data_IF_380012899176
#
_entry.id   IF_380012899176
#
_cell.length_a   1.000
_cell.length_b   1.000
_cell.length_c   1.000
_cell.angle_alpha   90.00
_cell.angle_beta   90.00
_cell.angle_gamma   90.00
#
_symmetry.space_group_name_H-M   'P 1'
#
loop_
_entity.id
_entity.type
_entity.pdbx_description
1 polymer ?
#
# COMPACT_ATOMS: atom_id res chain seq x y z
N UNK A 1 -37.19 5.43 -23.78
CA UNK A 1 -36.63 4.21 -22.85
C UNK A 1 -35.19 4.46 -22.95
N UNK A 2 -34.55 5.27 -22.09
CA UNK A 2 -32.75 5.87 -22.25
C UNK A 2 -32.25 4.57 -21.70
N UNK A 3 -31.42 4.11 -22.42
CA UNK A 3 -30.08 2.91 -22.57
C UNK A 3 -29.06 3.62 -21.16
N UNK A 4 -28.64 4.35 -20.09
CA UNK A 4 -27.96 4.78 -19.72
C UNK A 4 -27.96 4.01 -17.86
N UNK A 5 -27.90 3.12 -17.61
CA UNK A 5 -27.93 2.91 -16.51
C UNK A 5 -27.66 0.91 -16.38
N UNK A 6 -25.64 0.53 -17.08
CA UNK A 6 -25.63 -0.70 -16.92
C UNK A 6 -24.47 -0.64 -17.01
N UNK A 7 -23.17 -0.39 -16.82
CA UNK A 7 -21.43 0.06 -17.06
C UNK A 7 -20.93 -0.39 -15.96
N UNK A 8 -21.38 -0.39 -14.77
CA UNK A 8 -20.61 0.24 -13.52
C UNK A 8 -19.66 -1.45 -13.11
N UNK A 9 -20.44 -2.90 -13.91
CA UNK A 9 -20.56 -3.94 -12.59
C UNK A 9 -19.69 -4.89 -13.34
N UNK A 10 -18.77 -4.32 -14.76
CA UNK A 10 -18.58 -5.42 -15.57
C UNK A 10 -16.89 -4.88 -15.43
N UNK A 11 -16.35 -3.76 -15.29
CA UNK A 11 -15.12 -3.56 -14.65
C UNK A 11 -14.55 -3.93 -13.77
N UNK A 12 -15.17 -4.85 -13.12
CA UNK A 12 -13.92 -4.84 -11.67
C UNK A 12 -13.82 -6.37 -11.24
N UNK A 13 -14.35 -7.32 -12.61
CA UNK A 13 -14.47 -8.74 -12.63
C UNK A 13 -12.87 -8.80 -13.48
N UNK A 14 -12.42 -7.97 -14.15
CA UNK A 14 -11.71 -7.81 -15.29
C UNK A 14 -9.90 -7.55 -13.93
N UNK A 15 -10.37 -6.76 -13.19
CA UNK A 15 -9.32 -6.19 -11.96
C UNK A 15 -8.49 -7.19 -12.02
N UNK A 16 -9.46 -8.35 -11.10
CA UNK A 16 -9.42 -9.62 -10.24
C UNK A 16 -8.15 -10.57 -10.77
N UNK A 17 -8.19 -10.90 -12.12
CA UNK A 17 -7.65 -11.72 -12.64
C UNK A 17 -5.85 -11.37 -13.04
N UNK A 18 -5.75 -10.31 -13.24
CA UNK A 18 -4.40 -9.78 -13.03
C UNK A 18 -3.77 -9.56 -11.94
N UNK A 19 -4.43 -9.67 -10.57
CA UNK A 19 -3.83 -9.48 -9.69
C UNK A 19 -3.55 -10.98 -8.67
N UNK A 20 -4.18 -12.26 -9.51
CA UNK A 20 -4.26 -12.86 -8.33
C UNK A 20 -3.24 -14.26 -8.31
N UNK A 21 -2.35 -14.16 -9.47
CA UNK A 21 -1.12 -15.40 -9.53
C UNK A 21 0.27 -15.03 -9.10
N UNK A 22 0.15 -14.95 -7.46
CA UNK A 22 1.94 -14.77 -6.56
C UNK A 22 1.89 -16.34 -6.39
N UNK A 23 2.27 -17.50 -7.15
CA UNK A 23 3.08 -18.76 -6.71
C UNK A 23 4.28 -18.29 -7.49
N UNK A 24 5.29 -17.87 -6.43
CA UNK A 24 6.56 -18.23 -6.93
C UNK A 24 7.30 -19.40 -6.05
N UNK A 25 7.04 -20.73 -6.96
CA UNK A 25 7.12 -22.01 -6.13
C UNK A 25 8.45 -21.94 -6.44
N UNK A 26 9.78 -22.01 -5.66
CA UNK A 26 10.98 -22.82 -5.79
C UNK A 26 11.37 -23.63 -5.06
N UNK A 27 11.13 -24.99 -5.11
CA UNK A 27 11.55 -26.08 -4.72
C UNK A 27 11.74 -26.58 -5.64
N UNK A 28 12.80 -27.78 -5.36
CA UNK A 28 14.00 -28.76 -6.98
C UNK A 28 13.27 -29.64 -5.92
N UNK A 29 13.17 -30.67 -6.70
CA UNK A 29 13.12 -32.33 -7.59
C UNK A 29 13.94 -33.04 -6.91
N UNK A 30 13.18 -33.50 -6.02
CA UNK A 30 13.69 -35.31 -5.49
C UNK A 30 12.78 -36.09 -5.16
N UNK A 31 12.29 -36.82 -6.12
CA UNK A 31 12.08 -38.27 -5.48
C UNK A 31 11.11 -39.11 -4.36
N UNK A 32 10.49 -39.90 -4.95
CA UNK A 32 10.19 -41.82 -4.32
C UNK A 32 9.70 -42.02 -3.01
N UNK A 33 8.49 -42.19 -2.85
CA UNK A 33 7.55 -43.01 -1.51
C UNK A 33 6.29 -43.31 -1.68
N UNK A 34 5.72 -44.11 -2.40
CA UNK A 34 4.69 -44.99 -1.51
C UNK A 34 4.47 -45.57 -0.44
N UNK A 35 3.54 -45.60 0.16
CA UNK A 35 2.00 -46.54 1.04
C UNK A 35 0.68 -45.77 1.56
N UNK A 36 0.16 -46.22 1.20
CA UNK A 36 -0.88 -46.93 1.66
C UNK A 36 -1.11 -47.11 3.25
N UNK A 37 -2.88 -46.82 3.68
CA UNK A 37 -3.68 -47.67 4.45
C UNK A 37 -3.77 -46.74 5.71
N UNK A 38 -5.57 -46.70 5.91
CA UNK A 38 -6.35 -47.06 6.58
C UNK A 38 -6.33 -46.79 8.51
N UNK A 39 -7.38 -45.95 8.44
CA UNK A 39 -7.96 -46.45 10.05
C UNK A 39 -9.10 -45.97 10.39
N UNK A 40 -10.17 -46.56 10.54
CA UNK A 40 -11.36 -46.09 11.49
C UNK A 40 -11.31 -46.00 13.17
N UNK A 41 -12.72 -45.07 13.14
CA UNK A 41 -13.11 -45.42 15.04
C UNK A 41 -12.49 -43.98 15.60
N UNK A 42 -14.34 -43.67 16.00
CA UNK A 42 -14.20 -42.95 17.22
C UNK A 42 -15.55 -42.06 17.58
N UNK A 43 -16.64 -42.67 18.08
CA UNK A 43 -18.10 -42.55 18.21
C UNK A 43 -18.33 -41.88 19.70
N UNK A 44 -18.72 -40.69 20.28
CA UNK A 44 -19.54 -40.36 21.16
C UNK A 44 -20.09 -39.07 21.50
N UNK A 45 -20.71 -38.12 21.18
CA UNK A 45 -21.92 -38.30 22.36
C UNK A 45 -22.51 -37.48 23.23
N UNK A 46 -22.83 -36.36 23.64
CA UNK A 46 -24.88 -36.01 23.42
C UNK A 46 -25.21 -34.60 24.15
N UNK A 47 -25.99 -34.58 23.64
CA UNK A 47 -27.01 -33.57 24.34
C UNK A 47 -26.30 -32.20 24.98
N UNK A 48 -27.30 -31.11 25.10
CA UNK A 48 -28.58 -30.24 25.71
C UNK A 48 -29.19 -29.19 24.71
N UNK A 49 -30.61 -29.16 24.96
CA UNK A 49 -31.56 -28.52 24.07
C UNK A 49 -31.51 -27.25 24.22
N UNK A 50 -32.04 -26.38 23.49
CA UNK A 50 -32.16 -24.81 23.40
C UNK A 50 -34.27 -24.49 24.12
N UNK A 51 -33.49 -23.06 24.18
CA UNK A 51 -35.22 -22.22 24.17
C UNK A 51 -35.44 -22.30 25.24
N UNK A 52 -36.20 -21.46 25.47
CA UNK A 52 -36.46 -20.32 25.09
C UNK A 52 -37.79 -19.24 26.52
N UNK A 53 -37.99 -17.96 25.97
CA UNK A 53 -39.16 -16.93 26.56
C UNK A 53 -38.68 -15.77 27.06
N UNK A 54 -39.16 -15.10 26.80
CA UNK A 54 -39.07 -13.33 27.22
C UNK A 54 -40.36 -12.76 27.89
N UNK A 55 -41.05 -12.02 28.71
CA UNK A 55 -41.77 -11.44 28.76
C UNK A 55 -41.40 -9.83 29.31
N UNK A 56 -41.61 -8.38 28.78
CA UNK A 56 -42.26 -7.42 29.49
C UNK A 56 -42.19 -6.95 30.70
N UNK A 57 -42.04 -6.07 31.48
CA UNK A 57 -42.48 -4.84 31.34
C UNK A 57 -43.82 -4.96 32.67
N UNK A 58 -43.16 -3.72 33.10
CA UNK A 58 -43.91 -2.86 34.52
C UNK A 58 -43.38 -1.90 35.52
N UNK A 59 -43.64 0.00 34.93
CA UNK A 59 -44.69 0.12 34.98
C UNK A 59 -44.73 1.37 36.16
N UNK A 60 -44.84 2.73 36.59
CA UNK A 60 -45.02 3.59 37.15
C UNK A 60 -44.08 3.80 38.14
N UNK A 61 -44.21 5.51 38.69
CA UNK A 61 -44.87 6.60 38.99
C UNK A 61 -44.63 7.85 39.01
N UNK A 62 -44.89 8.91 38.61
CA UNK A 62 -44.69 10.62 38.78
C UNK A 62 -45.49 10.69 40.21
N UNK A 63 -44.11 11.71 40.50
CA UNK A 63 -45.15 12.40 41.98
C UNK A 63 -44.36 13.68 42.38
N UNK A 64 -44.07 15.13 41.94
CA UNK A 64 -44.92 15.85 42.67
C UNK A 64 -44.46 16.72 43.81
N UNK A 65 -43.77 17.94 43.32
CA UNK A 65 -44.12 19.38 43.96
C UNK A 65 -43.95 19.46 45.33
N UNK A 66 -42.87 20.71 45.55
CA UNK A 66 -42.97 21.34 46.70
C UNK A 66 -42.12 21.90 47.23
N UNK A 67 -41.61 23.45 47.23
CA UNK A 67 -40.85 24.07 48.10
C UNK A 67 -39.92 24.34 48.84
N UNK A 68 -39.50 25.79 48.69
CA UNK A 68 -38.22 26.09 49.58
C UNK A 68 -37.94 26.46 50.75
N UNK A 69 -36.40 26.47 51.29
CA UNK A 69 -36.17 27.25 52.82
C UNK A 69 -35.02 26.51 53.37
N UNK A 70 -34.17 27.52 53.60
CA UNK A 70 -33.40 27.44 54.72
C UNK A 70 -32.09 26.23 55.02
N UNK A 71 -30.94 26.96 55.62
CA UNK A 71 -30.15 25.92 56.10
C UNK A 71 -29.02 25.33 55.71
N UNK A 72 -27.93 25.82 55.50
CA UNK A 72 -26.53 25.08 55.25
C UNK A 72 -26.33 23.20 55.98
N UNK A 73 -25.20 23.16 55.58
CA UNK A 73 -24.68 22.03 56.42
C UNK A 73 -23.46 21.37 55.23
N UNK A 74 -22.01 21.61 56.19
CA UNK A 74 -21.24 21.04 55.07
C UNK A 74 -20.89 19.83 54.79
N UNK A 75 -20.53 19.88 53.33
CA UNK A 75 -19.95 18.59 53.24
C UNK A 75 -19.88 16.84 53.29
N UNK A 76 -20.11 16.09 51.99
CA UNK A 76 -20.18 15.13 51.84
C UNK A 76 -19.82 15.01 50.38
N UNK A 77 -18.47 13.98 50.41
CA UNK A 77 -17.73 13.80 48.94
C UNK A 77 -17.89 14.08 47.66
N UNK A 78 -17.84 14.57 47.09
CA UNK A 78 -18.22 13.80 45.11
C UNK A 78 -17.65 12.16 44.96
N UNK A 79 -18.33 11.82 44.48
CA UNK A 79 -17.85 10.65 43.88
C UNK A 79 -16.75 11.02 42.89
N UNK A 80 -15.79 9.91 43.01
CA UNK A 80 -14.57 9.90 41.98
C UNK A 80 -15.07 9.86 40.67
N UNK A 81 -14.89 11.12 39.98
CA UNK A 81 -15.14 10.91 38.34
C UNK A 81 -14.38 9.71 38.16
N UNK A 82 -15.18 9.06 36.93
CA UNK A 82 -14.45 8.02 36.02
C UNK A 82 -13.23 8.15 35.68
N UNK A 83 -12.27 7.79 36.08
CA UNK A 83 -11.15 7.46 35.18
C UNK A 83 -10.88 7.67 33.91
N UNK A 84 -10.88 8.69 33.54
CA UNK A 84 -9.74 8.45 31.81
C UNK A 84 -8.98 8.08 31.58
N UNK A 85 -9.11 6.84 30.79
CA UNK A 85 -8.11 6.36 30.63
C UNK A 85 -6.84 7.21 30.24
N UNK A 86 -5.97 7.55 30.65
CA UNK A 86 -5.05 8.04 30.45
C UNK A 86 -4.52 8.01 29.28
N UNK A 87 -4.53 8.70 27.91
CA UNK A 87 -4.20 9.16 27.02
C UNK A 87 -2.63 8.27 26.59
N UNK A 88 -2.30 7.09 25.88
CA UNK A 88 -1.23 7.14 26.11
C UNK A 88 -0.32 8.02 25.87
N UNK A 89 0.96 8.58 26.46
CA UNK A 89 2.33 8.97 26.13
C UNK A 89 2.10 9.12 24.56
N UNK A 90 1.66 10.30 23.70
CA UNK A 90 2.23 10.44 22.55
C UNK A 90 3.44 10.66 22.35
N UNK A 91 4.36 9.96 21.63
CA UNK A 91 5.22 10.57 21.06
C UNK A 91 5.21 11.19 20.24
N UNK A 92 5.73 12.56 20.73
CA UNK A 92 6.02 13.60 19.93
C UNK A 92 6.34 13.40 18.58
N UNK A 93 7.27 12.36 18.26
CA UNK A 93 7.97 11.41 17.19
C UNK A 93 6.82 11.26 15.94
N UNK A 94 6.17 10.40 16.62
CA UNK A 94 4.73 9.91 16.20
C UNK A 94 4.19 10.46 15.88
N UNK A 95 3.10 11.48 16.37
CA UNK A 95 2.36 12.73 16.07
C UNK A 95 3.35 13.58 14.71
N UNK A 96 3.86 13.69 14.93
CA UNK A 96 4.88 14.69 13.91
C UNK A 96 4.67 13.66 12.02
N UNK A 97 4.79 12.32 12.54
CA UNK A 97 5.07 11.71 11.04
C UNK A 97 4.18 11.47 10.53
N UNK A 98 3.34 11.23 11.60
CA UNK A 98 1.72 10.96 10.91
C UNK A 98 0.25 11.90 10.20
N UNK A 99 0.94 13.15 10.77
CA UNK A 99 0.28 14.39 10.02
C UNK A 99 0.93 14.64 8.69
N UNK A 100 1.94 13.73 8.60
CA UNK A 100 2.71 14.25 6.93
C UNK A 100 2.32 13.65 5.53
N UNK A 101 2.02 14.76 4.54
CA UNK A 101 1.47 14.47 3.75
C UNK A 101 -0.03 14.23 3.32
N UNK A 102 -0.42 14.90 4.67
CA UNK A 102 -2.08 14.47 4.64
C UNK A 102 -2.69 15.70 4.27
N UNK A 103 -1.80 16.79 3.87
CA UNK A 103 -2.75 18.66 3.75
C UNK A 103 -3.87 18.17 2.12
N UNK A 104 -4.71 18.54 2.36
CA UNK A 104 -4.77 19.26 0.56
C UNK A 104 -4.45 20.02 -0.42
N UNK A 105 -4.20 19.41 -1.52
CA UNK A 105 -3.23 19.42 -2.65
C UNK A 105 -1.73 18.81 -2.61
N UNK A 106 -0.74 19.52 -2.99
CA UNK A 106 0.77 18.96 -2.76
C UNK A 106 1.36 18.92 -1.77
N UNK A 107 1.86 18.30 -1.23
CA UNK A 107 2.62 17.78 -0.32
C UNK A 107 4.01 17.90 -0.06
N UNK A 108 4.96 18.63 0.21
CA UNK A 108 6.40 18.60 -0.56
C UNK A 108 7.56 17.87 -0.11
N UNK A 109 6.97 17.30 1.50
CA UNK A 109 7.98 16.38 2.28
C UNK A 109 9.34 17.18 2.61
N UNK A 110 10.44 16.06 2.07
CA UNK A 110 11.47 16.67 2.61
C UNK A 110 12.54 16.68 1.24
N UNK A 111 12.11 16.16 -0.14
CA UNK A 111 12.28 16.82 -1.47
C UNK A 111 12.21 18.39 -1.76
N UNK A 112 11.20 19.08 -0.84
CA UNK A 112 10.92 20.41 -1.07
C UNK A 112 12.83 21.61 -0.25
N UNK A 113 13.62 20.62 0.38
CA UNK A 113 14.98 21.34 0.29
C UNK A 113 15.84 20.65 -0.74
N UNK A 114 15.70 20.06 -1.62
CA UNK A 114 16.51 19.29 -2.33
C UNK A 114 15.98 19.46 -4.01
N UNK A 115 16.21 20.55 -4.48
CA UNK A 115 15.36 21.20 -5.67
C UNK A 115 16.57 19.43 -6.84
N UNK A 116 15.72 19.45 -7.65
CA UNK A 116 15.85 18.34 -8.57
C UNK A 116 16.37 17.08 -7.67
N UNK A 117 15.80 16.73 -6.54
CA UNK A 117 16.68 15.63 -5.57
C UNK A 117 18.45 15.78 -5.72
N UNK A 118 18.50 16.84 -6.00
CA UNK A 118 20.16 17.12 -5.90
C UNK A 118 20.73 16.92 -4.34
N UNK A 119 21.17 15.75 -3.73
CA UNK A 119 22.19 15.64 -2.47
C UNK A 119 20.74 15.24 -1.66
N UNK A 120 20.01 14.60 -1.79
CA UNK A 120 18.50 14.35 -1.06
C UNK A 120 18.94 13.10 -0.29
N UNK A 121 20.32 11.98 -1.26
CA UNK A 121 20.50 10.92 0.07
C UNK A 121 21.39 11.27 1.49
N UNK A 122 21.57 12.94 1.16
CA UNK A 122 22.57 13.29 2.03
C UNK A 122 21.42 13.47 3.54
N UNK A 123 20.28 13.74 3.37
CA UNK A 123 18.87 13.70 4.76
C UNK A 123 19.34 12.68 5.48
N UNK A 124 18.72 13.38 7.06
CA UNK A 124 19.30 12.05 7.78
C UNK A 124 17.59 10.62 7.74
N UNK A 125 16.73 11.49 7.54
CA UNK A 125 15.85 10.76 7.15
C UNK A 125 15.82 9.17 6.00
N UNK A 126 16.57 9.73 5.00
CA UNK A 126 16.56 8.82 3.55
C UNK A 126 17.65 8.02 3.68
N UNK A 127 17.35 7.07 3.76
CA UNK A 127 18.00 5.44 3.36
C UNK A 127 19.35 5.06 2.19
N UNK A 128 18.20 5.67 1.22
CA UNK A 128 18.81 5.41 -0.71
C UNK A 128 18.07 6.32 -0.87
N UNK A 129 18.95 6.57 -2.11
CA UNK A 129 18.39 7.39 -3.38
C UNK A 129 19.82 6.86 -4.99
N UNK A 130 18.42 7.45 -5.46
CA UNK A 130 19.37 7.06 -6.85
C UNK A 130 18.53 8.12 -8.26
N UNK A 131 19.27 8.90 -8.46
CA UNK A 131 18.93 9.92 -9.57
C UNK A 131 19.71 9.33 -10.86
N UNK A 132 20.60 8.52 -10.83
CA UNK A 132 21.03 7.62 -12.15
C UNK A 132 22.05 8.91 -12.65
N UNK A 133 22.55 10.06 -11.87
CA UNK A 133 23.75 10.93 -12.53
C UNK A 133 24.70 10.69 -12.54
N UNK A 134 25.14 9.25 -11.73
CA UNK A 134 26.71 8.44 -11.86
C UNK A 134 26.67 8.00 -13.57
N UNK A 135 26.12 7.94 -14.16
CA UNK A 135 25.93 7.40 -15.50
C UNK A 135 25.28 5.62 -15.26
N UNK A 136 25.48 5.31 -14.26
CA UNK A 136 25.12 3.77 -14.22
C UNK A 136 24.30 3.60 -12.85
N UNK A 137 23.78 2.54 -12.19
CA UNK A 137 22.70 2.42 -11.53
C UNK A 137 23.64 2.36 -9.98
N UNK A 138 23.58 2.79 -8.95
CA UNK A 138 24.36 2.43 -7.58
C UNK A 138 23.47 1.76 -6.53
N UNK A 139 22.17 2.05 -7.05
CA UNK A 139 21.09 1.46 -5.76
C UNK A 139 21.52 -0.19 -5.68
N UNK A 140 22.03 -0.97 -4.76
CA UNK A 140 22.13 -1.93 -4.55
C UNK A 140 20.76 -2.42 -4.47
N UNK A 141 20.85 -4.04 -4.99
CA UNK A 141 19.79 -4.74 -4.54
C UNK A 141 20.33 -5.71 -4.70
N UNK A 142 19.29 -7.27 -3.88
CA UNK A 142 19.37 -8.51 -3.87
C UNK A 142 20.08 -9.02 -5.40
N UNK A 143 20.55 -9.58 -5.66
CA UNK A 143 21.85 -10.52 -6.67
C UNK A 143 21.82 -9.40 -8.22
N UNK A 144 22.25 -8.13 -7.21
CA UNK A 144 22.24 -6.72 -8.13
C UNK A 144 21.51 -6.68 -9.48
N UNK A 145 20.02 -7.55 -9.00
CA UNK A 145 19.22 -7.25 -9.92
C UNK A 145 18.40 -6.17 -10.90
N UNK A 146 18.54 -4.93 -10.02
CA UNK A 146 18.69 -3.64 -10.32
C UNK A 146 19.60 -3.21 -11.58
N UNK A 147 20.72 -3.52 -11.18
CA UNK A 147 22.11 -2.98 -11.93
C UNK A 147 21.96 -4.14 -13.42
N UNK A 148 21.82 -5.10 -13.23
CA UNK A 148 21.54 -6.29 -14.16
C UNK A 148 20.42 -6.17 -15.46
N UNK A 149 19.64 -4.81 -15.24
CA UNK A 149 18.33 -5.03 -15.71
C UNK A 149 18.09 -3.77 -16.13
N UNK A 150 18.34 -2.70 -15.41
CA UNK A 150 18.39 -1.35 -15.88
C UNK A 150 19.38 -0.88 -16.88
N UNK A 151 18.95 -0.49 -17.94
CA UNK A 151 19.93 0.34 -18.49
C UNK A 151 20.07 2.09 -18.72
N UNK A 152 21.11 2.40 -18.19
CA UNK A 152 21.23 3.93 -17.57
C UNK A 152 20.97 5.06 -19.50
N UNK A 153 20.61 6.05 -19.30
CA UNK A 153 20.03 6.91 -20.77
C UNK A 153 20.20 8.03 -20.20
N UNK A 154 21.00 8.54 -21.62
CA UNK A 154 20.59 9.93 -21.49
C UNK A 154 19.41 10.93 -22.22
N UNK A 155 18.24 9.84 -22.27
CA UNK A 155 16.96 10.70 -23.32
C UNK A 155 15.74 9.79 -22.11
N UNK A 156 14.56 10.60 -22.49
CA UNK A 156 14.09 10.72 -21.64
C UNK A 156 14.52 10.51 -20.36
N UNK A 157 14.52 11.74 -19.78
CA UNK A 157 14.73 11.81 -18.59
C UNK A 157 14.09 13.02 -17.71
N UNK A 158 14.02 12.55 -16.23
CA UNK A 158 13.21 13.49 -15.72
C UNK A 158 13.72 14.51 -15.30
N UNK A 159 14.66 14.41 -14.47
CA UNK A 159 15.72 15.42 -13.95
C UNK A 159 16.72 15.24 -14.55
N UNK A 160 18.45 16.33 -14.67
CA UNK A 160 19.39 16.02 -14.68
C UNK A 160 20.10 15.23 -15.70
N UNK A 161 20.46 14.50 -16.02
CA UNK A 161 21.30 14.46 -17.65
C UNK A 161 20.36 12.41 -17.58
N UNK A 162 20.55 12.03 -16.71
CA UNK A 162 20.01 10.27 -17.00
C UNK A 162 18.63 9.62 -15.97
N UNK A 163 18.28 8.99 -16.97
CA UNK A 163 17.36 8.04 -16.04
C UNK A 163 17.90 6.45 -16.41
N UNK A 164 16.45 5.76 -15.73
CA UNK A 164 17.35 4.24 -16.30
C UNK A 164 15.87 4.12 -17.19
N UNK A 165 15.67 3.30 -18.29
CA UNK A 165 14.88 2.73 -18.86
C UNK A 165 15.16 1.21 -18.65
N UNK A 166 13.71 0.56 -18.68
CA UNK A 166 13.70 -1.40 -18.24
C UNK A 166 12.68 -1.44 -19.50
N UNK A 167 12.90 -2.57 -20.14
CA UNK A 167 12.12 -3.08 -21.30
C UNK A 167 11.77 -4.53 -21.03
N UNK A 168 10.73 -4.91 -21.31
CA UNK A 168 9.93 -6.32 -20.83
C UNK A 168 10.06 -6.84 -22.47
N UNK A 169 10.81 -7.55 -23.15
CA UNK A 169 10.60 -8.47 -24.21
C UNK A 169 9.31 -8.98 -24.30
N UNK A 170 9.18 -9.47 -25.72
CA UNK A 170 7.69 -10.14 -25.28
C UNK A 170 8.20 -11.51 -24.87
N UNK A 171 7.02 -11.87 -24.38
CA UNK A 171 6.87 -12.88 -23.23
C UNK A 171 7.84 -13.30 -22.17
N UNK A 172 8.81 -11.71 -21.85
CA UNK A 172 9.44 -11.53 -20.70
C UNK A 172 8.53 -10.74 -19.83
N UNK A 173 8.18 -12.00 -18.56
CA UNK A 173 7.77 -11.03 -17.35
C UNK A 173 8.38 -9.91 -16.19
N UNK A 174 10.08 -9.96 -16.53
CA UNK A 174 11.01 -9.25 -15.52
C UNK A 174 11.10 -9.60 -13.84
N UNK A 175 12.34 -9.47 -13.65
CA UNK A 175 11.95 -9.72 -12.30
C UNK A 175 11.49 -8.97 -11.02
N UNK A 176 11.62 -9.28 -9.66
CA UNK A 176 11.58 -8.84 -8.66
C UNK A 176 12.87 -8.28 -7.86
N UNK A 177 13.68 -6.84 -8.05
CA UNK A 177 14.39 -6.21 -7.34
C UNK A 177 14.11 -5.79 -6.10
N UNK A 178 14.96 -6.13 -4.96
CA UNK A 178 14.94 -6.31 -3.53
C UNK A 178 16.36 -5.22 -3.08
N UNK A 179 15.61 -4.04 -2.64
CA UNK A 179 16.49 -3.35 -1.69
C UNK A 179 16.62 -3.85 -0.15
N UNK A 180 17.85 -4.09 0.44
CA UNK A 180 17.74 -4.26 1.66
C UNK A 180 17.66 -3.23 2.56
N UNK A 181 16.69 -2.85 3.64
CA UNK A 181 16.43 -1.76 4.38
C UNK A 181 17.28 -2.21 5.84
N UNK A 182 17.74 -1.00 5.92
CA UNK A 182 19.07 -1.71 7.03
C UNK A 182 17.71 -1.36 8.41
N UNK A 183 18.70 -1.94 9.21
CA UNK A 183 17.43 -2.12 11.11
C UNK A 183 17.42 -0.33 11.04
N UNK A 184 16.21 -0.59 11.87
CA UNK A 184 16.35 0.90 12.70
C UNK A 184 17.19 1.27 13.78
N UNK A 185 18.09 2.09 13.34
CA UNK A 185 18.71 2.09 14.75
C UNK A 185 18.35 2.34 16.07
N UNK A 186 16.77 2.90 16.39
CA UNK A 186 16.29 3.11 16.94
C UNK A 186 15.45 2.55 17.67
N UNK A 187 15.52 1.51 17.21
CA UNK A 187 14.41 0.18 17.25
C UNK A 187 12.82 0.95 17.15
N UNK A 188 12.67 1.85 16.69
CA UNK A 188 11.13 2.68 16.73
C UNK A 188 9.99 1.49 16.46
N UNK A 189 8.91 1.21 17.28
CA UNK A 189 7.63 0.42 17.44
C UNK A 189 6.91 0.75 16.70
N UNK A 190 7.01 2.26 16.10
CA UNK A 190 5.81 2.87 15.24
C UNK A 190 6.39 3.29 13.99
N UNK A 191 7.72 2.76 13.71
CA UNK A 191 8.23 3.12 12.15
C UNK A 191 7.32 3.03 11.08
N UNK A 192 7.60 4.53 10.18
CA UNK A 192 6.89 4.84 9.05
C UNK A 192 8.12 4.58 7.81
N UNK A 193 7.61 3.74 6.62
CA UNK A 193 8.90 4.12 5.52
C UNK A 193 8.00 4.53 4.94
N UNK A 194 8.69 4.97 3.42
CA UNK A 194 8.45 5.76 3.03
C UNK A 194 9.29 5.18 1.38
N UNK A 195 8.46 4.64 -0.27
CA UNK A 195 9.41 4.93 -0.91
C UNK A 195 8.55 5.67 -2.13
N UNK A 196 9.51 6.44 -3.15
CA UNK A 196 8.62 7.14 -3.71
C UNK A 196 9.78 7.01 -5.24
N UNK A 197 8.62 6.50 -6.43
CA UNK A 197 9.40 6.45 -7.52
C UNK A 197 8.49 7.18 -8.81
N UNK A 198 9.73 8.18 -9.70
CA UNK A 198 9.14 8.88 -10.70
C UNK A 198 9.49 7.34 -11.94
N UNK A 199 7.88 7.78 -12.72
CA UNK A 199 7.98 6.70 -13.93
C UNK A 199 7.63 7.87 -15.03
N UNK A 200 7.73 7.06 -16.45
CA UNK A 200 7.32 7.52 -17.74
C UNK A 200 6.72 6.17 -18.15
N UNK A 201 5.80 6.13 -18.64
CA UNK A 201 5.41 5.06 -19.13
C UNK A 201 5.08 5.32 -20.52
N UNK A 202 5.60 4.39 -21.78
CA UNK A 202 6.02 3.93 -23.08
C UNK A 202 4.38 3.96 -23.55
N UNK A 203 3.95 4.24 -25.04
CA UNK A 203 3.14 3.83 -25.70
C UNK A 203 2.66 2.52 -25.33
N UNK A 204 3.69 1.74 -25.57
CA UNK A 204 3.91 0.29 -25.95
C UNK A 204 3.25 0.02 -24.34
N UNK A 205 2.74 0.50 -23.50
CA UNK A 205 1.95 -0.15 -22.68
C UNK A 205 0.01 -0.10 -22.90
N UNK A 206 0.36 -0.03 -24.29
CA UNK A 206 -1.31 0.16 -25.02
C UNK A 206 -0.91 -1.77 -25.33
N UNK A 207 -1.95 -2.57 -24.74
CA UNK A 207 -1.58 -4.16 -25.16
C UNK A 207 -1.86 -4.30 -26.88
N UNK A 208 -2.75 -3.49 -27.17
CA UNK A 208 -3.40 -3.80 -28.14
C UNK A 208 -5.34 -3.48 -28.06
N UNK A 209 -5.93 -4.02 -28.92
CA UNK A 209 -7.52 -3.64 -28.79
C UNK A 209 -8.12 -4.64 -28.59
N UNK A 210 -7.43 -5.84 -28.60
CA UNK A 210 -8.32 -7.35 -28.28
C UNK A 210 -7.71 -7.73 -26.30
N UNK A 211 -7.09 -6.57 -25.61
CA UNK A 211 -6.40 -7.07 -24.37
C UNK A 211 -7.92 -6.33 -22.90
N UNK A 212 -7.85 -7.40 -22.86
CA UNK A 212 -9.22 -7.01 -21.57
C UNK A 212 -8.76 -6.11 -20.20
N UNK A 213 -7.30 -6.85 -19.83
CA UNK A 213 -6.97 -6.15 -19.12
C UNK A 213 -5.39 -6.39 -18.68
N UNK A 214 -4.25 -5.54 -18.31
CA UNK A 214 -3.02 -5.77 -17.87
C UNK A 214 -2.49 -4.97 -16.38
N UNK A 215 -1.87 -6.06 -16.08
CA UNK A 215 -1.03 -5.23 -14.74
C UNK A 215 0.59 -5.50 -14.54
N UNK A 216 1.34 -4.60 -13.79
CA UNK A 216 2.79 -4.73 -13.46
C UNK A 216 2.84 -3.94 -12.17
N UNK A 217 3.51 -4.74 -11.36
CA UNK A 217 4.13 -4.92 -9.98
C UNK A 217 5.16 -3.18 -10.36
N UNK A 218 4.96 -2.23 -9.58
CA UNK A 218 5.36 -1.08 -9.25
C UNK A 218 6.17 -1.33 -8.62
N UNK A 219 6.34 -0.97 -7.07
CA UNK A 219 7.18 -0.73 -5.94
C UNK A 219 6.45 -0.83 -4.41
N UNK A 220 7.30 -1.19 -3.39
CA UNK A 220 6.73 -1.22 -1.98
C UNK A 220 7.31 -1.33 -0.88
N UNK A 221 7.23 -1.47 -0.11
CA UNK A 221 7.71 -1.67 1.83
C UNK A 221 6.73 -3.14 1.88
N UNK A 222 8.08 -4.11 2.02
CA UNK A 222 7.73 -5.46 2.51
C UNK A 222 8.36 -5.87 4.01
N UNK A 223 7.54 -6.71 4.72
CA UNK A 223 8.22 -7.09 5.95
C UNK A 223 8.06 -8.80 5.99
N UNK A 224 9.07 -9.38 5.33
CA UNK A 224 8.62 -11.06 5.23
C UNK A 224 9.56 -11.39 6.29
N UNK A 225 8.09 -12.45 7.00
CA UNK A 225 8.45 -13.24 8.68
C UNK A 225 9.45 -14.55 7.78
N UNK A 226 10.11 -15.00 9.14
CA UNK A 226 10.60 -16.57 9.11
C UNK A 226 9.30 -17.22 8.50
N UNK A 227 9.72 -18.10 7.28
CA UNK A 227 8.82 -18.89 6.82
C UNK A 227 7.20 -17.94 6.33
N UNK A 228 7.52 -18.18 4.79
CA UNK A 228 5.84 -17.72 4.53
C UNK A 228 4.85 -18.19 4.40
N UNK A 229 3.29 -18.25 5.43
CA UNK A 229 2.12 -18.46 5.30
C UNK A 229 1.59 -16.66 5.05
N UNK A 230 0.35 -16.88 4.57
CA UNK A 230 -0.36 -15.65 4.57
C UNK A 230 -0.50 -14.37 5.74
N UNK A 231 -0.25 -15.31 7.02
CA UNK A 231 -0.14 -14.58 7.97
C UNK A 231 1.37 -14.12 8.71
N UNK A 232 2.41 -14.23 8.03
CA UNK A 232 3.66 -13.68 8.78
C UNK A 232 4.28 -12.68 8.02
N UNK A 233 3.96 -12.26 6.85
CA UNK A 233 4.72 -11.22 5.69
C UNK A 233 3.95 -10.49 5.97
N UNK A 234 3.69 -9.05 5.48
CA UNK A 234 2.70 -7.87 5.05
C UNK A 234 3.66 -6.89 4.33
N UNK A 235 3.06 -6.15 3.27
CA UNK A 235 3.36 -5.22 2.53
C UNK A 235 2.48 -3.72 2.44
N UNK A 236 3.49 -2.70 1.56
CA UNK A 236 2.54 -2.08 0.96
C UNK A 236 2.96 -1.49 0.54
N UNK A 237 2.60 -1.16 -1.28
CA UNK A 237 3.10 -0.97 -2.80
C UNK A 237 2.09 -0.30 -3.52
N UNK A 238 2.54 0.02 -4.58
CA UNK A 238 1.92 0.62 -5.77
C UNK A 238 1.69 -0.72 -7.13
N UNK A 239 0.78 -0.82 -7.23
CA UNK A 239 0.80 -1.67 -8.81
C UNK A 239 0.00 -1.18 -9.91
N UNK A 240 0.44 -1.24 -10.81
CA UNK A 240 -0.66 -0.58 -12.08
C UNK A 240 -1.26 -1.70 -12.65
N UNK A 241 -2.48 -0.97 -13.03
CA UNK A 241 -3.58 -2.01 -13.78
C UNK A 241 -3.55 -1.07 -15.06
N UNK A 242 -4.20 -1.51 -16.20
CA UNK A 242 -5.02 -1.04 -17.10
C UNK A 242 -5.96 -1.99 -17.95
N UNK A 243 -6.90 -1.18 -18.45
CA UNK A 243 -8.02 -1.79 -18.99
C UNK A 243 -8.57 -1.47 -20.11
N UNK A 244 -9.46 -2.00 -21.46
CA UNK A 244 -9.58 -1.11 -22.52
C UNK A 244 -10.74 -1.18 -22.92
N UNK A 245 -10.93 -0.22 -23.93
CA UNK A 245 -12.46 -0.23 -24.54
C UNK A 245 -12.84 0.94 -24.04
N UNK A 246 -11.98 2.24 -24.06
CA UNK A 246 -12.89 4.02 -23.07
C UNK A 246 -12.72 4.61 -24.35
N UNK A 247 -13.99 5.57 -24.36
CA UNK A 247 -14.20 6.66 -24.98
C UNK A 247 -13.51 8.22 -24.32
N UNK A 248 -13.38 7.48 -22.66
CA UNK A 248 -12.76 8.82 -21.86
C UNK A 248 -11.56 9.49 -22.15
N UNK A 249 -11.49 10.99 -22.30
CA UNK A 249 -10.53 11.79 -22.96
C UNK A 249 -8.88 11.45 -22.33
N UNK A 250 -8.94 10.90 -21.08
CA UNK A 250 -7.91 10.11 -20.28
C UNK A 250 -7.30 9.02 -20.99
N UNK A 251 -7.93 8.79 -21.82
CA UNK A 251 -7.68 7.18 -22.55
C UNK A 251 -6.43 7.47 -23.35
N UNK A 252 -5.65 6.30 -23.32
CA UNK A 252 -4.29 6.84 -23.98
C UNK A 252 -4.70 5.54 -24.88
N UNK A 253 -4.94 6.17 -26.23
CA UNK A 253 -5.67 5.83 -27.62
C UNK A 253 -6.03 4.48 -27.18
N UNK A 254 -7.70 4.80 -26.29
CA UNK A 254 -8.51 3.73 -25.89
C UNK A 254 -8.66 3.21 -24.78
N UNK A 255 -7.13 2.84 -23.81
CA UNK A 255 -6.72 2.21 -22.78
C UNK A 255 -6.64 2.88 -21.91
N UNK A 256 -7.28 2.60 -20.63
CA UNK A 256 -6.59 3.48 -19.43
C UNK A 256 -6.13 2.71 -18.14
N UNK A 257 -5.39 3.57 -18.14
CA UNK A 257 -4.28 2.94 -16.98
C UNK A 257 -4.33 3.79 -15.64
N UNK A 258 -4.39 3.23 -14.19
CA UNK A 258 -3.75 3.42 -13.26
C UNK A 258 -3.14 2.61 -12.01
N UNK A 259 -2.29 3.66 -11.34
CA UNK A 259 -1.62 3.27 -10.22
C UNK A 259 -2.79 3.38 -9.22
N UNK A 260 -2.59 2.49 -8.16
CA UNK A 260 -3.29 2.28 -6.73
C UNK A 260 -2.21 1.84 -5.71
N UNK A 261 -2.89 1.68 -4.53
CA UNK A 261 -2.38 1.37 -3.60
C UNK A 261 -2.64 -0.44 -3.26
N UNK A 262 -1.63 -1.08 -2.94
CA UNK A 262 -1.97 -2.46 -2.70
C UNK A 262 -1.39 -3.05 -1.94
N UNK A 263 -1.88 -3.75 -0.34
CA UNK A 263 -1.09 -4.61 1.03
C UNK A 263 -2.47 -5.53 0.79
N UNK A 264 -0.95 -6.47 1.12
CA UNK A 264 -1.01 -7.73 1.82
C UNK A 264 -0.95 -7.34 3.27
N UNK A 265 -2.01 -7.54 4.23
CA UNK A 265 -2.37 -7.24 5.55
C UNK A 265 -2.84 -8.33 6.19
N UNK A 266 -2.27 -9.24 7.32
CA UNK A 266 -2.87 -10.40 7.74
C UNK A 266 -4.29 -10.03 8.47
N UNK A 267 -4.60 -9.12 8.79
CA UNK A 267 -5.88 -8.37 9.70
C UNK A 267 -6.22 -6.95 8.82
N UNK A 268 -7.05 -7.21 7.42
CA UNK A 268 -7.61 -6.34 6.95
C UNK A 268 -9.01 -6.06 7.28
N UNK A 269 -9.72 -6.87 8.41
CA UNK A 269 -11.18 -6.95 8.84
C UNK A 269 -11.90 -5.44 8.56
N UNK A 270 -10.53 -4.75 9.90
CA UNK A 270 -10.49 -3.05 10.22
C UNK A 270 -10.49 -2.40 9.55
N UNK A 271 -9.63 -2.25 8.16
CA UNK A 271 -8.99 -1.60 7.59
C UNK A 271 -10.31 -0.59 6.92
N UNK A 272 -10.46 0.80 7.06
CA UNK A 272 -11.14 1.43 6.61
C UNK A 272 -10.26 2.65 5.71
N UNK A 273 -10.60 2.96 4.13
CA UNK A 273 -10.66 3.73 3.24
C UNK A 273 -10.99 5.09 3.92
N UNK A 274 -10.14 6.15 4.20
CA UNK A 274 -10.16 7.74 4.46
C UNK A 274 -9.97 8.38 3.88
N UNK A 275 -9.61 8.03 2.27
CA UNK A 275 -9.13 8.83 1.13
C UNK A 275 -9.53 7.69 0.04
N UNK A 276 -9.95 7.79 -0.66
CA UNK A 276 -10.07 6.59 -1.87
C UNK A 276 -11.30 5.58 -1.69
N UNK A 277 -11.57 4.73 -2.31
CA UNK A 277 -12.23 3.44 -2.07
C UNK A 277 -11.40 2.04 -2.10
N UNK A 278 -11.64 1.09 -1.26
CA UNK A 278 -11.43 0.04 -1.18
C UNK A 278 -11.91 -0.99 -2.11
N UNK A 279 -11.36 -1.74 -2.83
CA UNK A 279 -11.55 -2.67 -3.49
C UNK A 279 -11.05 -4.50 -3.71
N UNK A 280 -10.96 -5.11 -4.43
CA UNK A 280 -10.65 -6.96 -3.79
C UNK A 280 -10.47 -7.10 -2.81
N UNK A 281 -10.72 -7.09 -1.69
CA UNK A 281 -10.89 -7.39 -0.23
C UNK A 281 -10.70 -8.40 0.15
N UNK A 282 -9.90 -9.37 0.25
CA UNK A 282 -9.79 -10.67 0.70
C UNK A 282 -9.37 -10.92 2.55
N UNK A 283 -9.29 -12.00 3.00
CA UNK A 283 -9.11 -11.79 3.91
C UNK A 283 -7.87 -12.18 4.51
N UNK A 284 -6.73 -11.25 3.50
CA UNK A 284 -5.11 -11.10 4.10
C UNK A 284 -4.94 -9.79 2.63
N UNK A 285 -5.74 -9.19 1.95
CA UNK A 285 -5.28 -8.08 1.30
C UNK A 285 -6.50 -7.60 0.45
N UNK A 286 -6.07 -6.13 0.10
CA UNK A 286 -7.14 -5.83 -0.59
C UNK A 286 -6.49 -4.93 -1.42
N UNK A 287 -7.37 -3.88 -2.35
CA UNK A 287 -6.64 -2.38 -3.36
C UNK A 287 -7.22 -1.57 -2.76
N UNK A 288 -6.53 0.10 -3.13
CA UNK A 288 -7.26 1.32 -2.75
C UNK A 288 -6.83 2.05 -3.69
N UNK A 289 -8.39 2.56 -4.21
CA UNK A 289 -7.94 3.48 -5.42
C UNK A 289 -8.35 4.19 -5.58
N UNK A 290 -7.82 6.01 -6.12
CA UNK A 290 -8.54 6.82 -6.09
C UNK A 290 -9.86 7.53 -6.39
N UNK A 291 -10.87 8.12 -6.02
CA UNK A 291 -12.25 8.73 -5.95
C UNK A 291 -12.14 10.24 -6.61
N UNK A 292 -12.07 10.49 -7.85
CA UNK A 292 -11.95 9.52 -8.84
C UNK A 292 -10.63 9.13 -9.25
N UNK A 293 -10.17 8.27 -10.18
CA UNK A 293 -8.84 7.42 -10.68
C UNK A 293 -8.27 9.18 -11.26
N UNK A 294 -6.96 8.81 -11.06
CA UNK A 294 -6.23 9.83 -11.49
C UNK A 294 -5.75 8.85 -12.22
N UNK A 295 -5.38 8.99 -13.60
CA UNK A 295 -5.18 8.25 -15.19
C UNK A 295 -4.05 8.31 -15.29
N UNK A 296 -2.64 7.32 -15.77
CA UNK A 296 -1.54 7.54 -16.04
C UNK A 296 -1.64 7.53 -17.66
N UNK A 297 -1.12 8.90 -17.75
CA UNK A 297 -0.80 9.22 -19.58
C UNK A 297 0.51 9.24 -20.19
N UNK A 298 0.68 8.30 -21.03
CA UNK A 298 1.50 7.91 -21.93
C UNK A 298 2.93 8.94 -21.64
N UNK A 299 4.22 8.68 -22.09
CA UNK A 299 4.88 9.59 -22.72
C UNK A 299 4.52 10.81 -21.48
N UNK A 300 4.23 10.61 -19.87
CA UNK A 300 4.21 11.24 -19.28
C UNK A 300 4.91 11.16 -17.44
N UNK A 301 6.46 12.24 -17.26
CA UNK A 301 6.49 11.77 -16.10
C UNK A 301 5.73 11.98 -14.53
N UNK A 302 5.55 11.31 -13.76
CA UNK A 302 4.84 11.01 -12.57
C UNK A 302 5.76 10.91 -11.40
N UNK A 303 5.44 11.32 -10.30
CA UNK A 303 6.11 10.60 -9.16
C UNK A 303 5.23 9.60 -8.16
N UNK A 304 5.53 8.81 -8.30
CA UNK A 304 4.39 8.18 -7.14
C UNK A 304 4.81 7.69 -5.94
N UNK A 305 4.56 7.56 -4.68
CA UNK A 305 5.17 6.99 -3.17
C UNK A 305 3.98 6.59 -2.71
N UNK A 306 4.38 5.59 -2.32
CA UNK A 306 3.62 4.80 -1.27
C UNK A 306 4.47 5.12 0.76
N UNK A 307 3.52 5.08 1.32
CA UNK A 307 3.76 4.95 3.00
C UNK A 307 3.26 3.61 3.67
N UNK A 308 4.24 3.40 4.20
CA UNK A 308 3.20 1.88 5.19
C UNK A 308 3.80 2.81 6.76
N UNK A 309 2.95 2.55 7.38
CA UNK A 309 3.01 3.10 8.94
C UNK A 309 2.21 2.33 9.82
N UNK A 310 3.27 1.72 10.74
CA UNK A 310 3.19 0.47 11.78
C UNK A 310 2.25 0.43 12.46
N UNK A 311 1.24 -0.07 12.91
CA UNK A 311 0.64 -0.47 14.11
C UNK A 311 1.46 -0.71 15.59
N UNK A 312 0.84 -0.04 16.62
CA UNK A 312 1.23 -0.90 17.60
C UNK A 312 0.92 -2.32 17.77
N UNK A 313 1.69 -3.22 17.98
CA UNK A 313 1.48 -4.59 18.37
C UNK A 313 -0.29 -5.04 18.80
N UNK A 314 -0.31 -5.80 17.72
CA UNK A 314 -1.97 -6.25 17.66
C UNK A 314 -3.07 -4.92 17.90
N UNK A 315 -2.71 -4.08 17.63
CA UNK A 315 -3.50 -2.99 17.57
C UNK A 315 -3.73 -2.42 16.05
N UNK A 316 -5.19 -2.34 15.98
CA UNK A 316 -5.48 -1.12 14.50
C UNK A 316 -5.30 0.11 14.52
N UNK A 317 -4.10 0.63 14.51
CA UNK A 317 -3.92 1.96 14.93
C UNK A 317 -2.72 2.49 13.46
N UNK A 318 -2.64 1.07 12.41
CA UNK A 318 -1.20 1.56 11.42
C UNK A 318 -2.34 1.91 10.30
N UNK A 319 -1.78 2.50 9.48
CA UNK A 319 -1.81 3.39 8.18
C UNK A 319 -1.05 2.95 6.82
N UNK A 320 -1.93 2.90 5.90
CA UNK A 320 -1.16 2.59 4.67
C UNK A 320 -1.71 4.09 3.67
N UNK A 321 -0.57 4.59 3.19
CA UNK A 321 -0.94 5.34 2.08
C UNK A 321 -0.39 5.74 0.47
N UNK A 322 -1.05 6.35 0.11
CA UNK A 322 -0.84 6.68 -1.67
C UNK A 322 -0.72 7.96 -2.22
N UNK A 323 0.53 8.57 -2.76
CA UNK A 323 0.34 9.56 -3.31
C UNK A 323 0.89 9.83 -4.85
N UNK A 324 0.48 10.58 -5.91
CA UNK A 324 1.01 11.28 -7.19
C UNK A 324 1.29 12.18 -7.28
N UNK A 325 2.11 13.09 -7.46
CA UNK A 325 3.15 14.28 -7.69
C UNK A 325 2.39 15.08 -6.04
N UNK A 326 2.63 14.33 -5.06
CA UNK A 326 2.56 14.79 -3.96
C UNK A 326 1.06 15.31 -2.96
N UNK A 327 -0.16 15.13 -3.97
CA UNK A 327 -1.38 14.94 -4.08
C UNK A 327 -1.60 13.19 -3.66
N UNK A 328 -2.56 12.91 -1.92
CA UNK A 328 -2.82 12.25 -1.21
C UNK A 328 -4.13 11.10 -2.24
N UNK A 329 -4.08 10.23 -2.48
CA UNK A 329 -4.95 9.46 -3.76
C UNK A 329 -5.72 8.22 -3.34
N UNK A 330 -4.92 7.53 -2.11
CA UNK A 330 -5.29 6.70 -0.96
C UNK A 330 -5.44 6.30 0.16
N UNK A 331 -5.78 7.07 1.20
CA UNK A 331 -5.51 6.65 2.39
C UNK A 331 -6.35 5.41 3.73
N UNK A 332 -5.66 4.07 3.57
CA UNK A 332 -6.44 3.10 4.45
C UNK A 332 -5.76 3.12 5.64
N UNK A 333 -6.71 3.41 7.08
CA UNK A 333 -6.55 3.50 8.11
C UNK A 333 -6.89 2.39 8.73
N UNK A 334 -6.79 2.16 10.52
CA UNK A 334 -7.45 0.86 11.15
C UNK A 334 -6.63 -0.29 10.73
N UNK A 335 -5.04 -0.03 10.06
CA UNK A 335 -4.55 -1.36 9.55
C UNK A 335 -3.60 -1.96 11.12
N UNK A 336 -3.49 -3.00 10.74
CA UNK A 336 -3.01 -4.02 11.86
C UNK A 336 -1.76 -4.89 11.15
N UNK A 337 -1.05 -4.94 10.41
CA UNK A 337 0.39 -5.27 10.04
C UNK A 337 0.83 -6.61 10.77
N UNK A 338 1.05 -6.69 12.36
CA UNK A 338 1.79 -7.49 12.74
C UNK A 338 1.10 -7.29 14.57
N UNK A 339 1.28 -8.47 15.01
CA UNK A 339 0.53 -8.66 16.45
C UNK A 339 2.14 -8.51 17.66
N UNK A 340 3.58 -8.50 16.81
CA UNK A 340 4.73 -8.66 17.52
C UNK A 340 5.12 -7.34 17.30
N UNK A 341 6.44 -6.79 17.71
CA UNK A 341 7.71 -6.12 17.23
C UNK A 341 8.00 -6.85 16.12
N UNK A 342 8.34 -8.36 15.64
CA UNK A 342 8.95 -8.68 14.71
C UNK A 342 7.29 -9.12 13.79
N UNK A 343 7.63 -9.28 12.50
CA UNK A 343 8.97 -8.96 11.33
C UNK A 343 8.19 -7.62 10.85
N UNK A 344 9.66 -6.70 10.77
CA UNK A 344 9.62 -5.34 10.86
C UNK A 344 9.74 -5.27 8.89
N UNK A 345 9.70 -4.10 8.51
CA UNK A 345 10.15 -3.84 7.07
C UNK A 345 11.69 -3.91 6.70
N UNK A 346 11.63 -4.80 6.01
CA UNK A 346 13.19 -5.39 6.12
C UNK A 346 13.39 -5.47 4.21
N UNK A 347 12.78 -5.23 3.95
CA UNK A 347 12.91 -4.73 2.10
C UNK A 347 12.25 -3.78 1.34
N UNK A 348 12.65 -2.76 0.42
CA UNK A 348 11.72 -2.14 -0.70
C UNK A 348 11.98 -2.98 -2.34
N UNK A 349 11.09 -3.44 -2.49
CA UNK A 349 10.58 -3.93 -3.61
C UNK A 349 10.85 -2.68 -4.58
N UNK A 350 11.75 -2.82 -5.86
CA UNK A 350 11.24 -1.80 -7.16
C UNK A 350 11.18 -3.00 -8.04
N UNK A 351 10.29 -3.32 -8.53
CA UNK A 351 9.62 -4.47 -8.87
C UNK A 351 9.64 -3.90 -10.35
N UNK A 352 10.61 -4.84 -11.31
CA UNK A 352 10.42 -5.26 -12.85
C UNK A 352 9.35 -6.08 -13.58
N UNK A 353 8.99 -6.26 -12.71
CA UNK A 353 7.89 -7.68 -13.05
C UNK A 353 6.48 -7.82 -13.37
N UNK A 354 6.21 -8.35 -14.06
CA UNK A 354 5.08 -7.92 -15.13
C UNK A 354 4.36 -9.25 -14.59
N UNK A 355 2.51 -8.75 -14.10
CA UNK A 355 1.88 -9.88 -13.73
C UNK A 355 1.04 -10.73 -14.93
N UNK A 356 0.80 -9.73 -16.14
CA UNK A 356 0.07 -10.56 -16.95
C UNK A 356 1.25 -10.75 -18.30
N UNK A 357 1.29 -12.49 -18.81
CA UNK A 357 1.86 -13.22 -19.10
C UNK A 357 1.40 -12.40 -20.68
N UNK A 358 2.33 -13.10 -21.67
CA UNK A 358 1.98 -13.38 -23.61
C UNK A 358 1.89 -12.03 -23.88
N UNK A 359 2.43 -10.84 -23.77
CA UNK A 359 2.45 -9.98 -24.35
C UNK A 359 3.06 -9.79 -25.71
N UNK A 360 2.46 -9.16 -26.86
CA UNK A 360 2.80 -9.81 -28.05
C UNK A 360 4.04 -8.80 -28.37
N UNK A 361 4.58 -7.93 -27.52
CA UNK A 361 5.35 -6.79 -27.70
C UNK A 361 6.10 -6.37 -26.78
N UNK A 362 7.22 -5.33 -26.75
CA UNK A 362 8.34 -5.11 -25.95
C UNK A 362 7.24 -3.85 -25.35
N UNK A 363 7.29 -3.92 -24.00
CA UNK A 363 7.13 -2.99 -23.26
C UNK A 363 8.08 -2.05 -22.51
N UNK A 364 8.42 -0.49 -22.72
CA UNK A 364 9.02 0.04 -22.15
C UNK A 364 8.84 1.01 -21.10
N UNK A 365 9.19 0.95 -20.11
CA UNK A 365 9.27 2.05 -18.74
C UNK A 365 10.56 2.88 -18.50
N UNK A 366 10.49 4.29 -18.42
CA UNK A 366 11.45 4.84 -17.69
C UNK A 366 11.30 5.24 -16.40
N UNK A 367 12.24 4.95 -14.93
CA UNK A 367 12.38 5.43 -13.59
C UNK A 367 13.21 6.65 -13.44
N UNK A 368 13.11 7.36 -12.56
CA UNK A 368 14.38 8.39 -11.96
C UNK A 368 13.91 8.70 -10.84
N UNK A 369 14.41 9.35 -9.65
CA UNK A 369 14.49 9.82 -8.50
C UNK A 369 13.97 8.99 -7.28
N UNK A 370 14.35 7.69 -7.36
CA UNK A 370 14.09 6.86 -6.61
C UNK A 370 14.73 6.93 -5.27
N UNK A 371 13.78 7.08 -4.02
CA UNK A 371 14.28 7.39 -2.85
C UNK A 371 13.43 6.73 -1.97
N UNK A 372 13.82 5.65 -0.99
CA UNK A 372 13.73 5.77 0.41
C UNK A 372 13.69 5.91 1.45
N UNK A 373 13.08 6.17 2.42
CA UNK A 373 13.17 7.25 3.44
C UNK A 373 12.51 6.61 4.97
N UNK A 374 12.26 7.05 5.97
CA UNK A 374 11.56 6.67 7.05
C UNK A 374 10.73 7.81 7.33
N UNK A 375 10.51 9.50 6.20
CA UNK A 375 9.42 10.76 7.02
C UNK A 375 9.55 10.78 5.04
N UNK A 376 8.48 11.51 5.29
CA UNK A 376 7.71 11.54 3.58
C UNK A 376 8.74 12.61 2.99
N UNK A 377 8.71 11.84 1.46
CA UNK A 377 9.37 12.41 0.63
C UNK A 377 8.67 13.35 -0.04
N UNK A 378 7.59 13.31 -0.85
CA UNK A 378 7.17 14.37 -1.65
C UNK A 378 7.88 14.20 -2.80
N UNK A 379 6.73 14.86 -4.03
CA UNK A 379 7.35 14.99 -5.38
C UNK A 379 8.64 15.88 -5.70
N UNK A 380 9.06 15.42 -6.65
CA UNK A 380 10.96 16.59 -6.82
C UNK A 380 10.22 17.76 -7.10
N UNK A 381 11.12 18.91 -6.15
CA UNK A 381 10.66 19.83 -6.42
C UNK A 381 11.53 20.41 -7.70
N UNK A 382 10.95 20.49 -8.88
CA UNK A 382 11.69 21.14 -9.86
C UNK A 382 12.50 22.16 -9.84
N UNK A 383 13.62 22.38 -10.29
CA UNK A 383 14.07 23.54 -10.20
C UNK A 383 13.97 24.82 -11.30
N UNK A 384 13.55 25.87 -11.27
CA UNK A 384 12.90 27.18 -11.76
C UNK A 384 13.67 27.35 -13.11
N UNK A 385 13.26 26.90 -13.81
CA UNK A 385 13.75 27.10 -15.27
C UNK A 385 15.12 28.47 -15.59
#
# INVERSE_FOLDING_TARGET
MDPKASLGLMAIAALVVACSDDSSSNTPTGDSGSKTDSGAGGSGGSNTDPGSGGSAGSGGSAGSGGSAGTGGSAGSGGSAGSGGSAGSPTDPGKAEIWEEGLAPGVNMGIAAQYPDDVGISSHPAVYAAEDFESGSVQLPTEEDRLVNNLTVVDNEVYTGHYAAAFSWPEGFNGPTTRFALPADPNDNPHGAYFVRVCYNFDKSFHPGDQSVGVGVKGFGIYAEGEGTTETTWYNTSVQFVGWGGSSKPQANDGYLWVGHLYSYNPHPDEAVATVGELDNVSEYRFSAYATPFDYIRFNTWRCYEVGLYLNTPGENDGEARFWIDGVLQSRVTHMRFRDSITPRPDKVNISLHRVTENIPHTMTRWMDNIVIARRYIGPVKLSSP
#
